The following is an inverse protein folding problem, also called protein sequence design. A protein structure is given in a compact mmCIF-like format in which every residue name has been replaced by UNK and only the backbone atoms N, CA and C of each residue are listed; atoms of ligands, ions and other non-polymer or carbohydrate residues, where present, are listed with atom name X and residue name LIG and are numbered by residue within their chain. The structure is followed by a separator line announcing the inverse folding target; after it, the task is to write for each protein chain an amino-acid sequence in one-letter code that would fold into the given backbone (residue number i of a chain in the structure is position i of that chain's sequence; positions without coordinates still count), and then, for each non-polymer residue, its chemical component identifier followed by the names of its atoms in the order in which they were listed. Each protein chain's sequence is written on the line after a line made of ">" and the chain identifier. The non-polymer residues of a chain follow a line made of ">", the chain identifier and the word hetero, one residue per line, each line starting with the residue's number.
data_IF_795050836768
#
_entry.id   IF_795050836768
#
_cell.length_a   1.000
_cell.length_b   1.000
_cell.length_c   1.000
_cell.angle_alpha   90.00
_cell.angle_beta   90.00
_cell.angle_gamma   90.00
#
_symmetry.space_group_name_H-M   'P 1'
#
loop_
_entity.id
_entity.type
_entity.pdbx_description
1 polymer ?
#
# COMPACT_ATOMS: atom_id res chain seq x y z
N UNK A 1 15.40 -16.61 -57.44
CA UNK A 1 15.90 -15.25 -56.42
C UNK A 1 14.99 -14.92 -55.23
N UNK A 2 14.99 -14.75 -53.96
CA UNK A 2 14.12 -15.24 -52.69
C UNK A 2 13.15 -13.73 -52.52
N UNK A 3 11.91 -14.46 -52.23
CA UNK A 3 10.94 -13.56 -51.91
C UNK A 3 11.52 -13.53 -50.16
N UNK A 4 12.37 -14.26 -49.96
CA UNK A 4 13.04 -14.38 -48.37
C UNK A 4 13.60 -13.17 -47.99
N UNK A 5 14.56 -12.57 -49.05
CA UNK A 5 15.44 -11.74 -48.54
C UNK A 5 14.42 -10.19 -48.12
N UNK A 6 12.85 -9.93 -48.71
CA UNK A 6 12.32 -9.01 -48.33
C UNK A 6 11.58 -8.91 -47.17
N UNK A 7 11.45 -10.11 -46.32
CA UNK A 7 11.16 -10.45 -45.12
C UNK A 7 12.13 -10.44 -43.89
N UNK A 8 13.36 -10.56 -44.42
CA UNK A 8 14.48 -10.40 -43.45
C UNK A 8 14.81 -9.32 -43.08
N UNK A 9 15.01 -8.39 -44.46
CA UNK A 9 15.25 -6.83 -44.69
C UNK A 9 14.90 -6.18 -43.85
N UNK A 10 13.59 -6.52 -43.39
CA UNK A 10 12.96 -5.76 -42.47
C UNK A 10 13.29 -5.91 -40.91
N UNK A 11 14.47 -5.36 -40.16
CA UNK A 11 14.87 -4.88 -39.30
C UNK A 11 13.87 -4.18 -38.34
N UNK A 12 13.05 -5.03 -37.59
CA UNK A 12 12.21 -4.45 -36.55
C UNK A 12 13.63 -3.40 -35.69
N UNK A 13 13.32 -2.08 -35.93
CA UNK A 13 13.90 -0.81 -35.27
C UNK A 13 13.48 -1.18 -34.06
N UNK A 14 14.11 -1.71 -33.11
CA UNK A 14 14.21 -1.65 -32.23
C UNK A 14 13.17 -0.28 -31.30
N UNK A 15 12.06 0.18 -31.49
CA UNK A 15 11.85 1.41 -30.82
C UNK A 15 12.04 1.71 -29.68
N UNK A 16 13.28 2.53 -29.35
CA UNK A 16 13.71 2.84 -27.95
C UNK A 16 12.76 3.27 -27.31
N UNK A 17 12.62 2.75 -25.97
CA UNK A 17 11.76 2.81 -25.51
C UNK A 17 11.90 4.61 -24.82
N UNK A 18 11.09 5.09 -24.47
CA UNK A 18 11.45 6.52 -24.28
C UNK A 18 11.69 5.86 -22.65
N UNK A 19 12.54 6.09 -22.10
CA UNK A 19 12.95 6.25 -20.87
C UNK A 19 13.36 7.61 -20.10
N UNK A 20 12.10 7.77 -19.21
CA UNK A 20 12.00 8.89 -18.35
C UNK A 20 12.36 8.86 -17.03
N UNK A 21 13.46 7.73 -16.49
CA UNK A 21 13.41 7.65 -14.90
C UNK A 21 14.37 8.52 -14.46
N UNK A 22 15.01 8.89 -14.84
CA UNK A 22 16.36 10.20 -14.66
C UNK A 22 15.62 11.60 -14.87
N UNK A 23 14.33 11.82 -15.41
CA UNK A 23 13.96 13.66 -16.24
C UNK A 23 13.41 13.40 -14.29
N UNK A 24 13.95 14.29 -13.30
CA UNK A 24 13.16 15.55 -13.18
C UNK A 24 12.43 16.75 -12.71
N UNK A 25 11.17 16.88 -12.77
CA UNK A 25 10.48 17.94 -13.22
C UNK A 25 10.51 18.85 -11.98
N UNK A 26 10.44 20.24 -12.50
CA UNK A 26 10.32 20.83 -11.08
C UNK A 26 9.09 22.31 -11.81
N UNK A 27 9.46 22.77 -12.87
CA UNK A 27 8.19 23.85 -13.09
C UNK A 27 7.12 22.81 -14.45
N UNK A 28 5.89 23.37 -14.48
CA UNK A 28 4.92 23.08 -15.08
C UNK A 28 5.17 23.32 -17.16
N UNK A 29 5.72 23.93 -17.35
CA UNK A 29 6.69 23.89 -18.88
C UNK A 29 7.52 22.91 -19.05
N UNK A 30 8.08 22.78 -17.63
CA UNK A 30 8.88 21.05 -18.53
C UNK A 30 8.48 20.09 -18.34
N UNK A 31 6.96 20.20 -17.91
CA UNK A 31 6.08 18.92 -17.43
C UNK A 31 5.92 19.01 -19.07
N UNK A 32 4.99 19.72 -19.60
CA UNK A 32 4.22 20.08 -21.02
C UNK A 32 5.51 19.66 -22.14
N UNK A 33 6.48 19.98 -22.00
CA UNK A 33 7.99 19.80 -23.19
C UNK A 33 8.22 18.43 -22.74
N UNK A 34 8.28 17.41 -21.74
CA UNK A 34 8.30 15.82 -21.50
C UNK A 34 7.26 15.21 -22.18
N UNK A 35 5.94 15.86 -21.70
CA UNK A 35 4.87 14.99 -22.56
C UNK A 35 4.65 14.97 -23.86
N UNK A 36 4.99 16.29 -24.64
CA UNK A 36 5.13 16.14 -26.04
C UNK A 36 5.86 15.27 -26.43
N UNK A 37 6.84 14.53 -25.53
CA UNK A 37 7.95 13.55 -26.47
C UNK A 37 7.28 12.01 -25.69
N UNK A 38 6.03 11.92 -25.02
CA UNK A 38 5.15 10.80 -24.97
C UNK A 38 4.41 10.54 -26.60
N UNK A 39 4.87 9.40 -26.51
CA UNK A 39 3.65 8.73 -28.14
C UNK A 39 1.96 8.22 -27.31
N UNK A 40 1.28 8.97 -28.63
CA UNK A 40 0.20 8.71 -28.15
C UNK A 40 -0.15 7.35 -28.45
N UNK A 41 -0.14 6.39 -27.70
CA UNK A 41 -0.63 5.10 -27.55
C UNK A 41 -2.22 4.86 -28.25
N UNK A 42 -2.59 5.30 -29.17
CA UNK A 42 -4.27 4.17 -28.78
C UNK A 42 -4.12 3.37 -28.99
N UNK A 43 -4.22 2.08 -28.51
CA UNK A 43 -4.39 0.77 -28.02
C UNK A 43 -5.81 0.40 -29.08
N UNK A 44 -5.64 -0.03 -30.01
CA UNK A 44 -7.12 -0.75 -30.55
C UNK A 44 -7.00 -1.85 -30.28
N UNK A 45 -8.03 -2.33 -30.22
CA UNK A 45 -8.67 -3.30 -29.45
C UNK A 45 -9.01 -4.12 -30.65
N UNK A 46 -7.44 -5.31 -29.71
CA UNK A 46 -7.23 -6.63 -30.37
C UNK A 46 -8.36 -7.69 -30.92
N UNK A 47 -9.35 -7.53 -31.73
CA UNK A 47 -10.11 -9.26 -31.61
C UNK A 47 -9.35 -9.95 -31.89
N UNK A 48 -9.36 -11.39 -30.61
CA UNK A 48 -9.16 -12.16 -30.46
C UNK A 48 -10.09 -13.21 -31.12
N UNK A 49 -9.45 -13.65 -32.46
CA UNK A 49 -10.23 -14.66 -33.23
C UNK A 49 -10.48 -16.11 -32.16
N UNK A 50 -11.13 -16.85 -32.78
CA UNK A 50 -11.83 -18.09 -31.69
C UNK A 50 -10.59 -19.29 -31.99
N UNK A 51 -10.38 -18.92 -33.02
CA UNK A 51 -8.94 -19.93 -33.28
C UNK A 51 -7.41 -19.55 -32.48
N UNK A 52 -7.71 -18.16 -31.95
CA UNK A 52 -6.17 -18.33 -31.55
C UNK A 52 -6.34 -18.84 -30.29
N UNK A 53 -7.55 -19.07 -29.69
CA UNK A 53 -7.22 -19.47 -27.95
C UNK A 53 -6.76 -20.48 -27.67
N UNK A 54 -5.75 -20.85 -27.33
CA UNK A 54 -4.96 -22.59 -26.91
C UNK A 54 -5.73 -22.58 -25.07
N UNK A 55 -7.16 -23.09 -24.89
CA UNK A 55 -7.47 -23.33 -23.47
C UNK A 55 -6.88 -24.79 -23.29
N UNK A 56 -5.91 -24.87 -22.96
CA UNK A 56 -5.93 -25.77 -22.20
C UNK A 56 -6.62 -26.44 -20.98
N UNK A 57 -7.20 -28.00 -22.28
CA UNK A 57 -8.50 -28.89 -21.72
C UNK A 57 -7.50 -29.72 -20.21
N UNK A 58 -6.69 -28.90 -19.26
CA UNK A 58 -6.91 -29.62 -18.36
C UNK A 58 -8.39 -29.01 -17.10
N UNK A 59 -8.65 -29.90 -16.79
CA UNK A 59 -9.63 -29.50 -15.60
C UNK A 59 -9.01 -28.65 -14.31
N UNK A 60 -8.59 -27.58 -14.59
CA UNK A 60 -7.79 -26.50 -14.35
C UNK A 60 -9.16 -25.70 -13.59
N UNK A 61 -9.64 -26.69 -12.11
CA UNK A 61 -10.24 -26.18 -10.87
C UNK A 61 -9.39 -25.25 -10.18
N UNK A 62 -9.32 -23.95 -10.61
CA UNK A 62 -8.96 -23.15 -9.07
C UNK A 62 -9.09 -23.43 -8.02
N UNK A 63 -8.74 -24.61 -7.31
CA UNK A 63 -9.43 -25.11 -6.03
C UNK A 63 -8.57 -24.40 -4.58
N UNK A 64 -9.50 -23.40 -4.18
CA UNK A 64 -8.96 -23.22 -3.15
C UNK A 64 -8.46 -24.07 -2.04
N UNK A 65 -7.20 -23.49 -1.37
CA UNK A 65 -6.68 -24.65 -0.04
C UNK A 65 -7.63 -24.61 0.76
N UNK A 66 -7.57 -25.98 1.53
CA UNK A 66 -8.69 -26.21 1.94
C UNK A 66 -8.89 -25.43 3.59
N UNK A 67 -7.56 -24.47 3.73
CA UNK A 67 -7.92 -23.80 5.08
C UNK A 67 -8.61 -22.28 4.83
N UNK A 68 -8.32 -22.07 3.47
CA UNK A 68 -9.28 -20.60 3.09
C UNK A 68 -10.82 -21.45 2.69
N UNK A 69 -10.87 -22.33 1.88
CA UNK A 69 -12.52 -22.92 1.92
C UNK A 69 -13.18 -22.75 3.53
N UNK A 70 -12.37 -23.53 4.45
CA UNK A 70 -12.82 -23.75 6.03
C UNK A 70 -12.95 -21.96 6.45
N UNK A 71 -12.35 -20.86 5.71
CA UNK A 71 -12.35 -19.73 7.01
C UNK A 71 -13.52 -18.96 5.89
N UNK A 72 -13.52 -19.15 4.54
CA UNK A 72 -15.05 -18.37 3.97
C UNK A 72 -15.92 -19.47 4.09
N UNK A 73 -15.99 -20.36 4.33
CA UNK A 73 -17.37 -21.08 5.06
C UNK A 73 -17.86 -20.95 6.45
N UNK A 74 -17.15 -20.67 7.38
CA UNK A 74 -17.20 -20.00 8.81
C UNK A 74 -17.57 -18.16 8.09
N UNK A 75 -17.18 -17.82 7.47
CA UNK A 75 -17.70 -16.17 7.45
C UNK A 75 -18.36 -16.16 6.10
N UNK A 76 -19.43 -16.67 6.46
CA UNK A 76 -20.55 -16.92 5.43
C UNK A 76 -20.55 -16.47 3.96
N UNK A 77 -19.54 -16.97 3.68
CA UNK A 77 -19.22 -16.56 1.85
C UNK A 77 -18.51 -15.46 1.57
N UNK A 78 -17.93 -14.31 2.40
CA UNK A 78 -17.25 -13.45 2.55
C UNK A 78 -15.80 -13.58 2.51
N UNK A 79 -15.15 -13.30 1.28
CA UNK A 79 -14.39 -13.73 0.81
C UNK A 79 -12.51 -12.66 1.22
N UNK A 80 -13.48 -11.71 1.78
CA UNK A 80 -12.55 -10.43 2.21
C UNK A 80 -12.83 -9.90 3.73
N UNK A 81 -12.62 -10.84 4.68
CA UNK A 81 -12.14 -10.02 6.23
C UNK A 81 -11.75 -8.41 5.66
N UNK A 82 -12.53 -7.47 5.90
CA UNK A 82 -12.11 -6.11 5.81
C UNK A 82 -11.08 -5.52 6.44
N UNK A 83 -9.99 -5.69 5.65
CA UNK A 83 -8.24 -5.48 6.14
C UNK A 83 -8.38 -4.76 7.69
N UNK A 84 -8.25 -5.42 8.26
CA UNK A 84 -8.18 -4.51 10.08
C UNK A 84 -6.63 -4.19 10.35
N UNK A 85 -6.40 -3.00 10.53
CA UNK A 85 -4.96 -2.58 10.78
C UNK A 85 -4.76 -3.08 12.19
N UNK A 86 -3.92 -3.85 12.30
CA UNK A 86 -3.50 -3.94 13.69
C UNK A 86 -3.36 -3.41 14.89
N UNK A 87 -3.79 -3.36 15.72
CA UNK A 87 -4.28 -2.48 17.00
C UNK A 87 -2.59 -2.15 17.82
N UNK A 88 -2.25 -1.22 17.33
CA UNK A 88 -0.63 -1.22 17.62
C UNK A 88 -0.42 -0.91 19.30
N UNK A 89 -1.78 -0.87 20.17
CA UNK A 89 -1.50 -0.85 22.05
C UNK A 89 -1.61 -2.53 21.87
N UNK A 90 -0.43 -2.63 23.15
CA UNK A 90 0.03 -4.12 23.37
C UNK A 90 -1.04 -4.36 24.20
N UNK A 91 -1.12 -6.17 24.18
CA UNK A 91 -2.23 -6.48 24.80
C UNK A 91 -2.16 -6.57 26.43
N UNK A 92 -1.03 -5.84 27.41
CA UNK A 92 -0.97 -5.72 28.76
C UNK A 92 -1.78 -4.29 28.87
N UNK A 93 -1.38 -3.39 27.76
CA UNK A 93 -1.50 -1.96 28.18
C UNK A 93 -3.33 -1.38 27.92
N UNK A 94 -3.74 -2.64 27.15
CA UNK A 94 -5.38 -1.83 26.72
C UNK A 94 -6.06 -1.42 27.98
N UNK A 95 -5.61 -1.59 28.95
CA UNK A 95 -7.01 -0.91 30.24
C UNK A 95 -6.16 -0.12 30.29
N UNK A 96 -5.24 0.53 29.97
CA UNK A 96 -4.42 2.24 30.28
C UNK A 96 -5.46 2.91 29.31
N UNK A 97 -5.93 3.69 30.23
CA UNK A 97 -6.13 5.19 29.45
C UNK A 97 -5.23 6.07 29.01
N UNK A 98 -4.96 6.12 27.44
CA UNK A 98 -3.68 6.74 27.08
C UNK A 98 -3.39 8.12 27.41
N UNK A 99 -4.55 9.10 27.46
CA UNK A 99 -4.85 10.55 27.63
C UNK A 99 -4.39 10.72 28.87
N UNK A 100 -4.80 9.85 29.79
CA UNK A 100 -4.38 10.51 31.29
C UNK A 100 -2.72 10.09 31.84
N UNK A 101 -1.95 9.42 30.97
CA UNK A 101 -0.63 9.39 30.53
C UNK A 101 0.05 10.62 30.08
N UNK A 102 -0.78 10.94 28.54
CA UNK A 102 -0.52 12.23 27.91
C UNK A 102 -0.54 13.65 28.75
N UNK A 103 -1.55 13.73 29.31
CA UNK A 103 -1.72 14.55 30.11
C UNK A 103 -0.77 14.93 31.62
N UNK A 104 0.20 14.31 31.79
CA UNK A 104 1.50 14.43 32.90
C UNK A 104 2.76 14.32 32.64
N UNK A 105 3.57 15.89 32.34
CA UNK A 105 4.59 15.82 31.94
C UNK A 105 5.84 14.25 32.95
N UNK A 106 5.33 13.41 33.26
CA UNK A 106 5.78 12.29 33.92
C UNK A 106 6.17 11.44 32.79
N UNK A 107 7.05 10.33 32.76
CA UNK A 107 7.26 8.91 32.17
C UNK A 107 6.08 7.90 32.87
N UNK A 108 5.51 7.47 31.61
CA UNK A 108 4.17 6.86 31.37
C UNK A 108 5.05 5.29 32.59
N UNK A 109 5.68 4.90 32.57
CA UNK A 109 6.07 3.89 33.04
C UNK A 109 6.21 4.32 34.66
N UNK A 110 6.52 5.70 35.51
CA UNK A 110 5.48 6.11 36.71
C UNK A 110 4.71 6.23 37.18
N UNK A 111 3.41 6.17 36.19
CA UNK A 111 2.22 6.37 35.97
C UNK A 111 1.01 5.01 36.03
N UNK A 112 1.97 4.00 35.67
CA UNK A 112 1.48 2.54 35.65
C UNK A 112 2.24 1.54 36.02
N UNK A 113 1.51 0.80 36.76
CA UNK A 113 2.15 -0.81 37.11
C UNK A 113 2.20 -1.46 35.93
N UNK A 114 1.50 -1.43 34.90
CA UNK A 114 1.22 -2.43 33.54
C UNK A 114 2.37 -2.50 32.74
N UNK A 115 2.74 -3.50 32.18
CA UNK A 115 4.04 -3.59 31.49
C UNK A 115 3.80 -4.61 29.97
N UNK A 116 4.54 -3.69 29.15
CA UNK A 116 4.48 -4.35 27.82
C UNK A 116 5.61 -5.91 27.72
N UNK A 117 5.08 -7.15 27.51
CA UNK A 117 5.84 -8.30 27.06
C UNK A 117 7.47 -7.72 26.64
N UNK A 118 7.56 -7.36 25.84
CA UNK A 118 8.72 -7.47 25.09
C UNK A 118 9.09 -5.77 24.91
N UNK A 119 10.32 -5.44 24.91
CA UNK A 119 11.15 -4.07 23.81
C UNK A 119 10.44 -4.01 23.11
N UNK A 120 10.11 -4.43 22.57
CA UNK A 120 9.20 -3.67 20.93
C UNK A 120 7.86 -3.43 21.15
N UNK A 121 7.52 -3.57 21.85
CA UNK A 121 5.79 -3.13 22.55
C UNK A 121 6.36 -2.19 23.57
N UNK A 122 7.13 -2.06 24.33
CA UNK A 122 7.68 -1.19 25.07
C UNK A 122 7.87 0.10 24.19
N UNK A 123 8.82 0.22 23.15
CA UNK A 123 9.06 0.69 22.61
C UNK A 123 8.12 1.45 21.56
N UNK A 124 6.88 0.69 21.14
CA UNK A 124 5.77 0.78 20.64
C UNK A 124 4.79 2.29 21.16
N UNK A 125 5.17 1.35 22.65
CA UNK A 125 3.92 2.10 23.75
C UNK A 125 4.15 3.42 23.80
N UNK A 126 5.55 3.85 24.08
CA UNK A 126 6.47 4.94 24.43
C UNK A 126 6.40 5.77 23.43
N UNK A 127 6.52 5.32 22.22
CA UNK A 127 6.18 6.58 21.42
C UNK A 127 4.68 6.70 20.65
N UNK A 128 3.41 6.16 21.46
CA UNK A 128 2.14 6.17 21.31
C UNK A 128 2.29 7.23 22.45
N UNK A 129 2.51 7.26 23.73
CA UNK A 129 2.10 8.01 24.37
C UNK A 129 2.96 9.56 24.18
N UNK A 130 4.21 9.51 23.36
CA UNK A 130 4.91 11.07 22.92
C UNK A 130 3.99 11.76 22.07
N UNK A 131 3.64 11.00 20.92
CA UNK A 131 2.36 11.45 20.20
C UNK A 131 1.46 11.86 20.74
N UNK A 132 0.78 11.19 21.80
CA UNK A 132 -0.35 11.99 22.48
C UNK A 132 -0.01 13.25 23.15
N UNK A 133 1.02 13.24 23.79
CA UNK A 133 1.69 14.04 24.43
C UNK A 133 1.75 15.73 23.16
N UNK A 134 2.37 15.56 22.44
CA UNK A 134 2.66 16.20 20.94
C UNK A 134 1.07 16.52 20.91
N UNK A 135 0.12 16.04 20.54
CA UNK A 135 -1.65 16.61 20.28
C UNK A 135 -2.43 17.30 21.17
N UNK A 136 -1.80 16.75 22.05
CA UNK A 136 -2.00 17.61 23.21
C UNK A 136 -1.69 18.94 23.88
N UNK A 137 -0.17 19.14 23.18
CA UNK A 137 0.19 20.24 23.53
C UNK A 137 -0.27 21.73 22.43
N UNK A 138 -0.63 21.86 21.28
CA UNK A 138 -1.69 22.84 20.57
C UNK A 138 -2.56 23.07 21.18
N UNK A 139 -3.62 21.77 21.86
CA UNK A 139 -5.34 21.46 22.33
C UNK A 139 -5.12 22.93 23.14
N UNK A 140 -4.17 22.51 24.15
CA UNK A 140 -4.12 23.38 25.65
C UNK A 140 -3.58 24.66 25.07
N UNK A 141 -3.03 24.83 24.43
CA UNK A 141 -2.49 26.08 24.04
C UNK A 141 -3.80 27.11 23.16
N UNK A 142 -4.55 26.16 22.49
CA UNK A 142 -5.98 26.46 21.85
C UNK A 142 -6.79 27.10 23.12
N UNK A 143 -6.88 25.85 24.20
CA UNK A 143 -8.26 26.66 25.28
C UNK A 143 -7.68 27.60 25.95
N UNK A 144 -6.10 27.85 26.17
CA UNK A 144 -6.03 28.56 27.45
C UNK A 144 -5.99 30.48 26.45
N UNK A 145 -6.20 30.11 25.10
CA UNK A 145 -6.18 31.57 24.54
C UNK A 145 -7.09 32.03 23.95
N UNK A 146 -8.34 30.91 24.36
CA UNK A 146 -9.91 31.16 24.55
C UNK A 146 -10.36 32.28 25.20
N UNK A 147 -11.25 33.43 25.37
CA UNK A 147 -11.42 34.35 26.66
C UNK A 147 -12.43 33.84 27.25
#
# INVERSE_FOLDING_TARGET
>A
MSKLDDLLSKKKTVVPVLDLSRSNIQTVEEFKRLLEKVPDYKMRPVKVRAEEIKIREKDYAFKMPKKEMRKLLRANGEREAMYTYADPVPGEMKDVVLMELCAVPIDWKMLTTLRPKNKQEEEYFSRMVEMGKLDLKPRLAIAESLP
#
